data_IF_702639524950
#
_entry.id   IF_702639524950
#
_cell.length_a   1.000
_cell.length_b   1.000
_cell.length_c   1.000
_cell.angle_alpha   90.00
_cell.angle_beta   90.00
_cell.angle_gamma   90.00
#
_symmetry.space_group_name_H-M   'P 1'
#
loop_
_entity.id
_entity.type
_entity.pdbx_description
1 polymer ?
#
# COMPACT_ATOMS: atom_id res chain seq x y z
N UNK A 1 -14.09 -35.14 -18.66
CA UNK A 1 -13.76 -35.23 -17.32
C UNK A 1 -14.31 -36.25 -16.71
N UNK A 2 -13.88 -36.76 -15.63
CA UNK A 2 -14.21 -36.88 -14.32
C UNK A 2 -14.95 -36.37 -13.21
N UNK A 3 -15.78 -36.91 -12.59
CA UNK A 3 -15.99 -35.97 -11.74
C UNK A 3 -16.92 -36.64 -10.39
N UNK A 4 -15.68 -36.97 -9.04
CA UNK A 4 -16.18 -37.13 -7.74
C UNK A 4 -16.97 -36.43 -7.44
N UNK A 5 -18.26 -36.85 -7.05
CA UNK A 5 -19.80 -36.17 -6.22
C UNK A 5 -19.12 -36.28 -4.78
N UNK A 6 -18.62 -37.74 -4.61
CA UNK A 6 -18.56 -37.98 -3.04
C UNK A 6 -17.22 -37.12 -2.71
N UNK A 7 -17.18 -38.01 -0.98
CA UNK A 7 -15.28 -37.93 -1.07
C UNK A 7 -14.35 -39.26 -0.60
N UNK A 8 -13.53 -38.74 -2.07
CA UNK A 8 -12.61 -39.79 -2.42
C UNK A 8 -11.17 -40.10 -1.16
N UNK A 9 -11.16 -41.09 -1.11
CA UNK A 9 -9.73 -41.23 0.23
C UNK A 9 -8.72 -41.92 -0.57
N UNK A 10 -7.59 -41.17 -0.53
CA UNK A 10 -6.26 -41.82 -1.22
C UNK A 10 -5.10 -41.70 -0.07
N UNK A 11 -5.49 -41.34 1.28
CA UNK A 11 -4.23 -41.70 2.31
C UNK A 11 -3.79 -43.26 2.52
N UNK A 12 -2.56 -42.54 2.18
CA UNK A 12 -1.38 -43.61 2.33
C UNK A 12 -1.29 -44.67 1.02
N UNK A 13 -1.61 -43.89 0.24
CA UNK A 13 -2.02 -44.65 -1.28
C UNK A 13 -0.36 -44.57 -1.59
N UNK A 14 -0.25 -45.97 -2.39
CA UNK A 14 1.36 -45.49 -3.57
C UNK A 14 0.76 -45.73 -4.79
N UNK A 15 1.56 -44.41 -5.37
CA UNK A 15 1.10 -44.54 -7.01
C UNK A 15 2.67 -45.13 -7.70
N UNK A 16 2.40 -45.97 -7.92
CA UNK A 16 4.11 -46.67 -8.41
C UNK A 16 4.08 -46.12 -9.67
N UNK A 17 3.03 -46.14 -10.74
CA UNK A 17 2.76 -45.38 -11.91
C UNK A 17 2.19 -44.32 -12.10
N UNK A 18 1.97 -43.74 -13.31
CA UNK A 18 1.58 -42.57 -13.67
C UNK A 18 -0.26 -41.92 -13.04
N UNK A 19 0.07 -41.47 -12.42
CA UNK A 19 -1.34 -40.98 -11.34
C UNK A 19 -2.05 -39.89 -12.00
N UNK A 20 -2.47 -40.00 -13.36
CA UNK A 20 -3.46 -38.18 -13.91
C UNK A 20 -5.07 -38.35 -13.30
N UNK A 21 -5.13 -37.29 -12.92
CA UNK A 21 -6.25 -36.74 -12.34
C UNK A 21 -6.17 -35.46 -13.06
N UNK A 22 -5.90 -35.42 -14.15
CA UNK A 22 -6.27 -33.77 -14.88
C UNK A 22 -7.87 -33.56 -15.71
N UNK A 23 -8.01 -32.50 -15.26
CA UNK A 23 -9.58 -32.13 -15.53
C UNK A 23 -10.47 -33.14 -14.76
N UNK A 24 -10.11 -33.57 -13.49
CA UNK A 24 -10.95 -34.21 -13.01
C UNK A 24 -11.43 -32.47 -11.91
N UNK A 25 -12.78 -32.87 -11.48
CA UNK A 25 -13.15 -32.02 -10.32
C UNK A 25 -13.67 -33.10 -8.82
N UNK A 26 -12.83 -32.84 -7.70
CA UNK A 26 -13.26 -33.55 -6.76
C UNK A 26 -14.17 -32.47 -6.14
N UNK A 27 -15.05 -32.60 -5.14
CA UNK A 27 -15.96 -32.57 -4.35
C UNK A 27 -15.36 -32.62 -2.69
N UNK A 28 -14.16 -33.66 -2.48
CA UNK A 28 -13.72 -34.13 -1.55
C UNK A 28 -12.47 -35.01 -1.99
N UNK A 29 -11.24 -34.17 -1.93
CA UNK A 29 -9.99 -35.76 -1.42
C UNK A 29 -9.23 -35.33 -0.60
N UNK A 30 -8.40 -37.31 -0.26
CA UNK A 30 -7.60 -36.46 0.84
C UNK A 30 -6.90 -37.70 0.11
N UNK A 31 -5.39 -37.14 -0.27
CA UNK A 31 -4.24 -37.57 -0.33
C UNK A 31 -2.98 -37.57 0.45
N UNK A 32 -3.78 -37.72 1.86
CA UNK A 32 -2.27 -37.73 2.92
C UNK A 32 -1.47 -38.96 3.12
N UNK A 33 -0.48 -38.12 3.41
CA UNK A 33 0.49 -39.61 3.13
C UNK A 33 0.84 -40.59 1.67
N UNK A 34 -0.15 -39.67 0.45
CA UNK A 34 -0.14 -40.80 -0.38
C UNK A 34 1.42 -40.22 -1.21
N UNK A 35 2.44 -41.46 -2.01
CA UNK A 35 3.26 -41.48 -2.80
C UNK A 35 3.23 -41.77 -3.75
N UNK A 36 3.57 -40.48 -4.77
CA UNK A 36 3.77 -40.58 -6.06
C UNK A 36 4.96 -41.00 -6.97
N UNK A 37 5.08 -42.27 -7.38
CA UNK A 37 6.55 -42.14 -7.59
C UNK A 37 7.20 -41.87 -9.15
N UNK A 38 5.81 -41.83 -10.05
CA UNK A 38 6.36 -41.38 -11.28
C UNK A 38 5.19 -39.70 -11.43
N UNK A 39 4.99 -39.57 -12.61
CA UNK A 39 4.22 -38.33 -12.90
C UNK A 39 3.12 -38.11 -12.35
N UNK A 40 2.38 -37.31 -11.55
CA UNK A 40 1.44 -37.13 -10.94
C UNK A 40 0.68 -35.52 -11.44
N UNK A 41 -0.44 -35.80 -12.28
CA UNK A 41 -1.12 -35.30 -12.67
C UNK A 41 -2.70 -34.24 -13.15
N UNK A 42 -2.25 -33.02 -11.94
CA UNK A 42 -3.76 -32.74 -11.64
C UNK A 42 -3.82 -31.28 -12.60
N UNK A 43 -3.56 -31.10 -13.82
CA UNK A 43 -3.70 -30.32 -14.63
C UNK A 43 -5.19 -30.18 -14.87
N UNK A 44 -5.83 -28.86 -14.66
CA UNK A 44 -7.39 -27.95 -15.08
C UNK A 44 -8.31 -29.09 -13.60
N UNK A 45 -7.46 -29.50 -12.92
CA UNK A 45 -8.17 -30.31 -11.96
C UNK A 45 -9.09 -29.38 -10.75
N UNK A 46 -10.29 -29.21 -10.20
CA UNK A 46 -11.18 -28.66 -9.96
C UNK A 46 -11.07 -29.68 -8.44
N UNK A 47 -10.73 -28.78 -7.02
CA UNK A 47 -10.60 -29.16 -5.58
C UNK A 47 -11.78 -28.49 -5.35
N UNK A 48 -13.00 -28.18 -5.50
CA UNK A 48 -14.22 -27.92 -4.89
C UNK A 48 -14.84 -28.38 -3.37
N UNK A 49 -15.44 -27.81 -2.79
CA UNK A 49 -16.29 -28.08 -1.81
C UNK A 49 -17.67 -27.49 -1.63
N UNK A 50 -18.31 -28.33 -1.84
CA UNK A 50 -20.36 -27.90 -2.18
C UNK A 50 -21.06 -28.38 -0.81
N UNK A 51 -20.54 -28.97 0.00
CA UNK A 51 -21.67 -29.16 1.32
C UNK A 51 -20.96 -29.34 2.47
N UNK A 52 -21.54 -27.51 3.59
CA UNK A 52 -21.50 -26.82 4.70
C UNK A 52 -21.70 -28.60 5.69
N UNK A 53 -22.81 -29.26 5.38
CA UNK A 53 -23.19 -30.40 6.38
C UNK A 53 -22.15 -30.87 7.01
N UNK A 54 -20.87 -30.68 6.37
CA UNK A 54 -19.94 -32.14 6.67
C UNK A 54 -18.93 -31.38 7.05
N UNK A 55 -18.97 -30.80 8.76
CA UNK A 55 -17.86 -30.07 8.84
C UNK A 55 -16.42 -30.32 8.73
N UNK A 56 -15.78 -29.69 8.25
CA UNK A 56 -14.18 -29.09 8.30
C UNK A 56 -13.52 -30.52 7.48
N UNK A 57 -14.21 -31.05 6.59
CA UNK A 57 -13.43 -32.30 6.38
C UNK A 57 -13.04 -31.22 4.42
N UNK A 58 -11.77 -31.21 4.18
CA UNK A 58 -11.30 -30.47 2.72
C UNK A 58 -10.50 -30.96 2.04
N UNK A 59 -9.97 -30.79 1.07
CA UNK A 59 -9.20 -31.46 0.28
C UNK A 59 -8.00 -31.20 1.30
N UNK A 60 -6.92 -32.32 0.92
CA UNK A 60 -5.99 -32.69 1.63
C UNK A 60 -4.76 -33.29 0.89
N UNK A 61 -3.82 -32.84 0.76
CA UNK A 61 -2.36 -33.38 0.74
C UNK A 61 -1.00 -33.58 1.71
N UNK A 62 -1.98 -33.52 2.97
CA UNK A 62 -0.80 -33.40 3.91
C UNK A 62 0.33 -34.66 3.83
N UNK A 63 1.58 -34.37 3.69
CA UNK A 63 2.72 -35.22 4.48
C UNK A 63 2.71 -35.67 3.08
N UNK A 64 1.81 -35.66 1.69
CA UNK A 64 2.31 -35.85 0.55
C UNK A 64 3.34 -36.36 0.04
N UNK A 65 4.09 -37.05 -0.64
CA UNK A 65 5.04 -37.17 -1.55
C UNK A 65 5.61 -37.23 -3.01
N UNK A 66 5.64 -36.68 -3.82
CA UNK A 66 5.99 -36.55 -4.88
C UNK A 66 7.19 -36.69 -5.70
N UNK A 67 7.79 -38.14 -5.82
CA UNK A 67 9.01 -38.13 -6.42
C UNK A 67 9.56 -37.76 -7.28
N UNK A 68 8.93 -37.29 -8.65
CA UNK A 68 8.48 -36.91 -9.64
C UNK A 68 7.80 -35.48 -10.38
N UNK A 69 7.96 -35.38 -10.94
CA UNK A 69 7.29 -34.34 -11.60
C UNK A 69 5.48 -34.78 -11.29
N UNK A 70 5.15 -33.13 -10.76
CA UNK A 70 3.83 -32.80 -10.10
C UNK A 70 3.13 -32.09 -10.97
N UNK A 71 1.88 -31.69 -11.61
CA UNK A 71 1.38 -30.81 -12.87
C UNK A 71 0.13 -30.47 -12.39
N UNK A 72 0.21 -29.47 -11.40
CA UNK A 72 -1.03 -28.70 -10.90
C UNK A 72 -1.98 -27.54 -11.64
N UNK A 73 -0.60 -27.38 -13.25
CA UNK A 73 -1.19 -25.98 -13.97
C UNK A 73 -2.85 -25.83 -13.92
N UNK A 74 -2.98 -24.60 -13.75
CA UNK A 74 -4.39 -24.48 -14.03
C UNK A 74 -5.20 -24.69 -13.26
N UNK A 75 -5.24 -26.02 -12.20
CA UNK A 75 -5.76 -26.42 -10.87
C UNK A 75 -6.61 -24.99 -10.73
N UNK A 76 -7.93 -25.79 -10.08
CA UNK A 76 -8.79 -24.73 -9.31
C UNK A 76 -9.08 -25.15 -7.81
N UNK A 77 -8.24 -24.53 -7.10
CA UNK A 77 -8.77 -25.01 -5.71
C UNK A 77 -9.86 -24.21 -4.91
N UNK A 78 -11.23 -24.07 -5.01
CA UNK A 78 -11.68 -23.67 -4.57
C UNK A 78 -12.01 -24.42 -2.86
N UNK A 79 -12.23 -23.24 -1.84
CA UNK A 79 -11.90 -23.73 -0.67
C UNK A 79 -10.73 -24.00 -0.25
N UNK A 80 -10.74 -24.70 1.03
CA UNK A 80 -9.16 -25.23 2.14
C UNK A 80 -9.06 -26.25 0.93
N UNK A 81 -7.86 -26.17 1.02
CA UNK A 81 -6.69 -27.00 0.89
C UNK A 81 -5.34 -26.71 1.61
N UNK A 82 -4.75 -28.51 1.87
CA UNK A 82 -3.91 -28.60 3.04
C UNK A 82 -2.40 -29.23 2.00
N UNK A 83 -1.39 -28.49 2.25
CA UNK A 83 -0.13 -28.48 1.31
C UNK A 83 0.87 -28.75 2.64
N UNK A 84 0.57 -29.06 3.75
CA UNK A 84 1.08 -28.86 5.14
C UNK A 84 2.29 -30.11 4.55
N UNK A 85 3.69 -29.74 4.74
CA UNK A 85 4.60 -30.87 5.13
C UNK A 85 4.41 -32.18 3.57
N UNK A 86 3.79 -31.35 2.64
CA UNK A 86 4.07 -32.02 1.60
C UNK A 86 5.79 -31.79 0.84
N UNK A 87 6.47 -33.02 0.45
CA UNK A 87 7.45 -32.90 0.22
C UNK A 87 7.36 -33.11 -1.42
N UNK A 88 8.07 -32.19 -2.43
CA UNK A 88 8.54 -32.28 -3.85
C UNK A 88 9.66 -32.63 -4.06
N UNK A 89 10.31 -33.40 -4.48
CA UNK A 89 12.05 -34.20 -4.64
C UNK A 89 12.13 -33.62 -6.21
N UNK A 90 11.01 -33.21 -7.14
CA UNK A 90 11.19 -32.68 -8.54
C UNK A 90 9.79 -32.00 -8.76
N UNK A 91 10.39 -31.15 -10.08
CA UNK A 91 9.29 -30.28 -10.15
C UNK A 91 7.80 -30.56 -9.71
N UNK A 92 7.87 -29.11 -8.80
CA UNK A 92 5.58 -29.33 -8.95
C UNK A 92 5.48 -27.81 -9.72
N UNK A 93 4.95 -28.01 -10.67
CA UNK A 93 4.51 -27.26 -11.97
C UNK A 93 3.02 -26.55 -11.49
N UNK A 94 2.73 -25.16 -10.95
CA UNK A 94 1.40 -24.74 -10.76
C UNK A 94 0.81 -23.47 -11.77
N UNK A 95 1.93 -23.52 -12.67
CA UNK A 95 1.31 -22.56 -13.50
C UNK A 95 0.04 -21.91 -13.92
N UNK A 96 -0.65 -20.74 -13.85
CA UNK A 96 -1.65 -20.91 -13.77
C UNK A 96 -3.04 -21.34 -12.69
N UNK A 97 -2.83 -21.91 -11.47
CA UNK A 97 -2.97 -22.63 -10.85
C UNK A 97 -3.95 -21.18 -9.55
N UNK A 98 -4.90 -21.49 -9.66
CA UNK A 98 -6.02 -20.53 -8.91
C UNK A 98 -6.44 -21.00 -7.15
N UNK A 99 -6.11 -20.28 -6.81
CA UNK A 99 -6.84 -20.53 -4.98
C UNK A 99 -7.82 -19.33 -4.89
N UNK A 100 -9.00 -20.01 -4.38
CA UNK A 100 -9.94 -19.16 -4.41
C UNK A 100 -10.47 -19.20 -2.53
N UNK A 101 -10.32 -17.90 -1.97
CA UNK A 101 -10.56 -18.39 -0.34
C UNK A 101 -11.85 -17.82 0.37
N UNK A 102 -12.49 -18.55 -0.63
CA UNK A 102 -14.09 -17.86 -0.17
C UNK A 102 -14.52 -18.07 0.88
N UNK A 103 -13.78 -18.65 2.33
CA UNK A 103 -15.06 -18.79 3.34
C UNK A 103 -13.49 -19.52 4.03
N UNK A 104 -12.33 -19.48 4.46
CA UNK A 104 -11.29 -19.79 5.05
C UNK A 104 -9.87 -20.12 4.83
N UNK A 105 -8.77 -20.21 5.51
CA UNK A 105 -7.55 -19.92 6.21
C UNK A 105 -6.88 -20.51 4.65
N UNK A 106 -5.75 -19.47 4.65
CA UNK A 106 -4.77 -19.62 3.27
C UNK A 106 -3.93 -20.89 3.36
N UNK A 107 -3.53 -21.72 2.08
CA UNK A 107 -2.95 -22.67 2.43
C UNK A 107 -1.82 -23.15 3.06
N UNK A 108 -1.50 -23.93 3.51
CA UNK A 108 -0.44 -24.10 4.44
C UNK A 108 0.70 -24.89 3.05
N UNK A 109 1.54 -24.17 2.35
CA UNK A 109 2.83 -24.23 2.02
C UNK A 109 4.23 -25.17 2.28
N UNK A 110 4.12 -24.87 3.63
CA UNK A 110 5.22 -25.18 5.08
C UNK A 110 6.01 -26.35 4.77
N UNK A 111 7.43 -26.62 4.34
CA UNK A 111 7.95 -27.52 3.89
C UNK A 111 7.77 -27.91 2.65
N UNK A 112 7.02 -27.12 1.28
CA UNK A 112 7.20 -27.38 0.01
C UNK A 112 8.09 -26.86 -0.56
N UNK A 113 8.58 -27.77 -1.62
CA UNK A 113 9.71 -27.04 -2.88
C UNK A 113 9.21 -27.05 -3.37
N UNK A 114 9.01 -26.06 -4.44
CA UNK A 114 8.03 -25.44 -5.59
C UNK A 114 9.37 -24.67 -5.98
N UNK A 115 9.58 -25.20 -7.06
CA UNK A 115 10.09 -24.61 -8.40
C UNK A 115 9.78 -23.50 -8.90
N UNK A 116 9.36 -22.36 -9.18
CA UNK A 116 8.35 -21.53 -9.25
C UNK A 116 8.25 -21.18 -10.54
N UNK A 117 7.40 -21.40 -11.32
CA UNK A 117 6.85 -20.94 -12.97
C UNK A 117 5.22 -20.61 -12.46
N UNK A 118 4.73 -19.12 -12.15
CA UNK A 118 3.62 -18.84 -12.63
C UNK A 118 2.26 -19.04 -11.17
N UNK A 119 2.32 -19.42 -9.85
CA UNK A 119 1.43 -19.39 -9.24
C UNK A 119 0.57 -18.05 -9.25
N UNK A 120 -0.57 -18.23 -10.13
CA UNK A 120 -1.53 -17.01 -10.32
C UNK A 120 -2.68 -16.93 -9.35
N UNK A 121 -2.25 -16.48 -8.07
CA UNK A 121 -3.58 -16.36 -7.01
C UNK A 121 -4.23 -15.55 -7.57
N UNK A 122 -5.26 -15.43 -8.24
CA UNK A 122 -6.60 -14.42 -8.31
C UNK A 122 -6.95 -13.69 -7.46
N UNK A 123 -6.74 -12.43 -7.56
CA UNK A 123 -7.01 -11.22 -6.73
C UNK A 123 -8.49 -10.66 -6.70
N UNK A 124 -8.95 -11.41 -7.47
CA UNK A 124 -10.31 -11.56 -7.06
C UNK A 124 -11.56 -11.94 -6.08
N UNK A 125 -11.63 -10.70 -5.59
CA UNK A 125 -13.00 -10.88 -4.50
C UNK A 125 -13.26 -11.82 -3.66
N UNK A 126 -13.57 -11.66 -2.61
CA UNK A 126 -13.99 -12.47 -1.14
C UNK A 126 -12.70 -13.19 -0.70
N UNK A 127 -11.43 -12.38 -0.24
CA UNK A 127 -10.79 -13.02 1.10
C UNK A 127 -12.12 -11.80 2.18
N UNK A 128 -12.55 -13.37 2.48
CA UNK A 128 -13.83 -12.90 3.35
C UNK A 128 -13.52 -12.45 4.66
N UNK A 129 -14.52 -11.43 4.50
CA UNK A 129 -13.51 -9.73 5.63
C UNK A 129 -13.94 -10.78 7.39
N UNK A 130 -14.13 -11.82 7.67
CA UNK A 130 -13.91 -12.30 8.72
C UNK A 130 -12.95 -13.47 9.22
N UNK A 131 -11.69 -12.32 10.08
CA UNK A 131 -10.16 -13.26 10.64
C UNK A 131 -9.50 -13.67 9.60
N UNK A 132 -7.85 -12.82 9.28
CA UNK A 132 -7.10 -12.86 9.29
C UNK A 132 -6.22 -13.73 10.11
N UNK A 133 -6.20 -15.13 10.27
CA UNK A 133 -5.10 -16.00 10.87
C UNK A 133 -3.70 -15.66 10.91
N UNK A 134 -3.18 -15.54 12.34
CA UNK A 134 -2.15 -15.27 12.09
C UNK A 134 -1.24 -16.36 11.30
N UNK A 135 -1.74 -17.00 10.56
CA UNK A 135 -1.27 -18.45 10.28
C UNK A 135 -1.35 -18.33 8.67
N UNK A 136 -2.38 -16.95 8.43
CA UNK A 136 -2.41 -16.61 7.04
C UNK A 136 -1.36 -15.93 6.82
N UNK A 137 -0.80 -14.75 7.80
CA UNK A 137 0.36 -13.85 7.56
C UNK A 137 1.64 -14.79 7.53
N UNK A 138 1.76 -15.73 8.37
CA UNK A 138 2.59 -16.83 8.17
C UNK A 138 2.86 -17.21 6.74
N UNK A 139 1.93 -17.79 5.85
CA UNK A 139 2.08 -18.24 4.99
C UNK A 139 2.33 -17.17 3.34
N UNK A 140 1.37 -16.44 3.70
CA UNK A 140 2.04 -15.09 2.87
C UNK A 140 3.08 -14.18 2.99
N UNK A 141 3.66 -14.78 3.84
CA UNK A 141 5.36 -14.39 4.27
C UNK A 141 6.21 -15.26 3.65
N UNK A 142 5.50 -16.65 4.02
CA UNK A 142 6.18 -17.85 3.08
C UNK A 142 6.55 -17.34 1.50
N UNK A 143 4.92 -17.34 1.06
CA UNK A 143 5.21 -17.21 -0.41
C UNK A 143 5.98 -16.36 -0.92
N UNK A 144 5.94 -14.76 -0.23
CA UNK A 144 6.70 -13.79 -0.32
C UNK A 144 8.28 -14.10 -0.67
N UNK A 145 8.74 -14.70 0.39
CA UNK A 145 10.33 -14.94 0.16
C UNK A 145 10.52 -15.87 -1.15
N UNK A 146 9.60 -17.05 -1.01
CA UNK A 146 9.63 -17.84 -2.30
C UNK A 146 9.74 -17.02 -3.53
N UNK A 147 9.00 -16.01 -3.46
CA UNK A 147 8.78 -15.25 -4.67
C UNK A 147 10.02 -14.35 -5.22
N UNK A 148 10.71 -13.84 -3.72
CA UNK A 148 11.98 -13.19 -3.53
C UNK A 148 13.12 -14.07 -4.01
N UNK A 149 12.88 -15.30 -3.39
CA UNK A 149 14.48 -16.24 -3.90
C UNK A 149 14.33 -16.87 -5.63
N UNK A 150 13.15 -16.20 -5.98
CA UNK A 150 13.09 -16.90 -7.39
C UNK A 150 13.40 -15.66 -8.48
N UNK A 151 13.66 -14.36 -7.79
CA UNK A 151 13.61 -13.44 -8.64
C UNK A 151 12.17 -12.99 -9.31
N UNK A 152 10.82 -13.35 -8.93
CA UNK A 152 9.73 -12.78 -9.04
C UNK A 152 9.07 -11.69 -8.35
N UNK A 153 9.95 -10.57 -8.82
CA UNK A 153 9.38 -9.49 -8.29
C UNK A 153 8.04 -8.93 -8.24
N UNK A 154 6.85 -8.59 -9.28
CA UNK A 154 5.74 -8.53 -8.73
C UNK A 154 5.31 -9.44 -8.35
N UNK A 155 5.81 -10.54 -8.15
CA UNK A 155 4.52 -11.52 -7.21
C UNK A 155 5.03 -11.12 -5.60
N UNK A 156 6.36 -11.22 -5.45
CA UNK A 156 6.46 -10.99 -4.37
C UNK A 156 6.18 -9.23 -3.70
N UNK A 157 5.64 -8.43 -5.06
CA UNK A 157 5.05 -7.19 -4.38
C UNK A 157 3.55 -7.61 -4.53
N UNK A 158 2.81 -8.46 -4.56
CA UNK A 158 2.17 -9.21 -4.30
C UNK A 158 1.62 -9.48 -2.98
N UNK A 159 2.37 -10.51 -2.72
CA UNK A 159 2.28 -11.16 -1.31
C UNK A 159 2.50 -9.73 -0.65
N UNK A 160 3.68 -9.00 -0.55
CA UNK A 160 4.25 -7.86 0.54
C UNK A 160 2.71 -7.13 0.42
N UNK A 161 1.63 -6.72 -0.28
CA UNK A 161 0.61 -6.23 -0.15
C UNK A 161 -0.24 -7.14 0.45
N UNK A 162 -0.32 -8.42 0.27
CA UNK A 162 -1.51 -8.96 1.30
C UNK A 162 -1.11 -8.91 2.40
N UNK A 163 0.00 -9.43 2.95
CA UNK A 163 0.80 -9.50 4.13
C UNK A 163 0.09 -7.99 4.87
N UNK A 164 0.61 -6.62 4.15
CA UNK A 164 0.44 -5.34 4.86
C UNK A 164 -0.74 -5.04 5.04
N UNK A 165 -1.98 -5.83 4.25
CA UNK A 165 -3.34 -6.01 4.51
C UNK A 165 -3.85 -6.42 5.49
N UNK A 166 -3.47 -7.62 5.34
CA UNK A 166 -3.87 -8.57 6.25
C UNK A 166 -3.24 -8.23 7.97
N UNK A 167 -1.83 -7.80 8.13
CA UNK A 167 -1.24 -6.99 8.99
C UNK A 167 -3.01 -6.40 9.73
N UNK A 168 -2.83 -4.72 9.14
CA UNK A 168 -3.48 -3.81 9.03
C UNK A 168 -5.29 -4.42 9.73
N UNK A 169 -5.62 -5.28 9.01
CA UNK A 169 -6.95 -5.53 9.32
C UNK A 169 -6.74 -6.12 10.71
N UNK A 170 -5.66 -6.86 11.25
CA UNK A 170 -5.96 -7.63 12.42
C UNK A 170 -5.88 -6.62 13.65
N UNK A 171 -5.08 -5.80 13.33
CA UNK A 171 -4.74 -4.53 13.95
C UNK A 171 -6.17 -3.86 14.04
N UNK A 172 -7.00 -3.54 13.40
CA UNK A 172 -7.99 -2.93 13.72
C UNK A 172 -8.86 -3.55 14.27
N UNK A 173 -9.00 -4.74 13.97
CA UNK A 173 -9.96 -5.89 15.19
C UNK A 173 -9.36 -6.16 16.45
N UNK A 174 -8.20 -6.40 16.66
CA UNK A 174 -7.64 -5.84 18.45
C UNK A 174 -7.90 -4.59 18.67
N UNK A 175 -7.81 -3.52 17.64
CA UNK A 175 -8.67 -2.23 18.10
C UNK A 175 -10.31 -1.83 18.41
N UNK A 176 -11.10 -2.73 17.60
CA UNK A 176 -12.28 -2.68 17.68
C UNK A 176 -13.19 -3.53 19.25
N UNK A 177 -12.06 -4.97 19.42
CA UNK A 177 -12.16 -5.56 20.18
C UNK A 177 -11.93 -4.71 21.47
N UNK A 178 -10.59 -4.18 21.50
CA UNK A 178 -10.56 -3.27 22.78
C UNK A 178 -11.79 -2.17 22.87
N UNK A 179 -11.94 -1.29 21.99
CA UNK A 179 -13.10 -0.58 22.36
C UNK A 179 -14.27 -1.05 23.00
N UNK A 180 -14.83 -2.39 22.58
CA UNK A 180 -16.16 -3.42 22.86
C UNK A 180 -15.94 -3.93 24.57
N UNK A 181 -14.48 -4.27 25.02
CA UNK A 181 -14.39 -4.71 26.48
C UNK A 181 -14.11 -3.58 27.32
N UNK A 182 -13.80 -1.91 26.54
CA UNK A 182 -13.51 -1.09 27.61
C UNK A 182 -14.72 -0.25 28.25
N UNK A 183 -15.99 -0.38 27.59
CA UNK A 183 -16.90 0.27 28.10
C UNK A 183 -17.48 -0.44 29.67
N UNK A 184 -16.48 -0.71 30.77
CA UNK A 184 -16.49 -1.12 32.17
C UNK A 184 -15.45 0.51 32.95
N UNK A 185 -16.10 0.75 33.51
CA UNK A 185 -15.93 2.07 34.16
C UNK A 185 -14.96 2.09 34.80
N UNK A 186 -14.18 2.98 34.30
CA UNK A 186 -12.41 2.75 34.01
C UNK A 186 -12.41 4.51 34.51
N UNK A 187 -11.69 4.85 35.57
CA UNK A 187 -11.15 6.07 35.77
C UNK A 187 -10.64 7.14 34.72
N UNK A 188 -10.88 7.74 34.67
CA UNK A 188 -10.52 8.74 33.07
C UNK A 188 -9.12 8.87 33.03
N UNK A 189 -7.87 8.59 34.05
CA UNK A 189 -6.63 8.87 33.40
C UNK A 189 -6.69 6.71 32.77
N UNK A 190 -6.33 6.23 33.17
CA UNK A 190 -6.61 5.02 32.28
C UNK A 190 -7.33 4.79 31.17
N UNK A 191 -8.06 5.80 30.67
CA UNK A 191 -8.49 6.29 29.40
C UNK A 191 -7.19 7.20 28.84
N UNK A 192 -6.71 7.64 29.42
CA UNK A 192 -6.15 8.75 28.56
C UNK A 192 -4.61 7.82 28.38
N UNK A 193 -4.41 6.98 29.09
CA UNK A 193 -3.21 6.50 28.97
C UNK A 193 -3.40 4.75 28.10
N UNK A 194 -4.90 4.33 28.18
CA UNK A 194 -5.06 3.70 27.20
C UNK A 194 -5.05 4.00 25.51
N UNK A 195 -5.32 5.63 25.65
CA UNK A 195 -5.31 6.07 24.35
C UNK A 195 -4.05 6.67 23.83
N UNK A 196 -3.54 7.24 24.58
CA UNK A 196 -2.21 7.42 24.18
C UNK A 196 -0.94 6.20 23.72
N UNK A 197 -1.76 4.99 24.40
CA UNK A 197 -0.86 3.48 24.48
C UNK A 197 -1.38 3.14 22.41
N UNK A 198 -2.57 3.45 22.74
CA UNK A 198 -3.56 3.16 20.87
C UNK A 198 -2.66 4.59 20.19
N UNK A 199 -2.29 5.58 19.96
CA UNK A 199 -1.68 6.60 19.33
C UNK A 199 -0.29 6.07 19.06
N UNK A 200 0.47 5.30 19.79
CA UNK A 200 1.75 5.02 19.74
C UNK A 200 2.15 4.36 18.81
N UNK A 201 1.90 3.54 18.18
CA UNK A 201 2.46 2.35 17.23
C UNK A 201 1.25 1.78 16.63
N UNK A 202 0.24 0.93 16.69
CA UNK A 202 -0.51 0.08 16.08
C UNK A 202 -1.85 0.93 15.22
N UNK A 203 -1.93 2.64 15.89
CA UNK A 203 -2.54 3.40 14.66
C UNK A 203 -2.03 3.97 13.66
N UNK A 204 -0.70 4.63 14.03
CA UNK A 204 0.03 5.22 12.87
C UNK A 204 0.31 3.84 11.73
N UNK A 205 0.68 2.36 12.49
CA UNK A 205 0.84 1.30 11.40
C UNK A 205 -0.17 1.41 10.62
N UNK A 206 -1.75 1.80 10.57
CA UNK A 206 -3.06 1.31 10.15
C UNK A 206 -2.72 2.95 8.65
N UNK A 207 -2.85 4.12 9.95
CA UNK A 207 -2.74 5.20 8.61
C UNK A 207 -2.02 5.21 7.57
N UNK A 208 -0.69 4.88 7.75
CA UNK A 208 0.73 4.98 6.93
C UNK A 208 0.42 3.75 5.93
N UNK A 209 -0.20 2.26 6.38
CA UNK A 209 -0.18 1.23 5.44
C UNK A 209 -1.56 2.07 4.33
N UNK A 210 -2.63 2.12 4.92
CA UNK A 210 -3.63 3.08 3.91
C UNK A 210 -3.11 4.11 3.42
N UNK A 211 -2.00 4.83 3.76
CA UNK A 211 -1.35 5.85 2.61
C UNK A 211 -0.90 5.20 1.52
N UNK A 212 0.33 4.57 2.35
CA UNK A 212 0.95 3.42 1.14
C UNK A 212 0.24 2.77 0.05
N UNK A 213 -0.71 2.33 0.59
CA UNK A 213 -1.45 1.75 -0.54
C UNK A 213 -2.47 2.59 -1.40
N UNK A 214 -3.12 3.80 -0.86
CA UNK A 214 -3.77 4.53 -1.90
C UNK A 214 -2.54 5.21 -2.98
N UNK A 215 -1.81 5.75 -1.94
CA UNK A 215 -0.49 6.95 -2.83
C UNK A 215 0.53 5.58 -3.51
N UNK A 216 0.90 4.61 -3.51
CA UNK A 216 2.58 3.85 -4.05
C UNK A 216 1.65 2.67 -4.58
N UNK A 217 0.37 2.07 -4.13
CA UNK A 217 -0.11 0.78 -4.40
C UNK A 217 1.24 -0.74 -4.03
N UNK A 218 1.38 -0.24 -2.91
CA UNK A 218 2.90 -0.74 -1.97
C UNK A 218 3.99 -0.70 -3.00
N UNK A 219 3.73 0.43 -3.85
CA UNK A 219 5.55 0.31 -4.72
C UNK A 219 5.37 0.19 -5.63
N UNK A 220 4.08 -0.45 -6.41
CA UNK A 220 4.32 -0.96 -8.20
C UNK A 220 3.66 0.39 -8.72
N UNK A 221 3.59 1.34 -8.41
CA UNK A 221 3.54 3.02 -9.31
C UNK A 221 3.90 3.84 -8.86
N UNK A 222 5.01 4.11 -9.53
CA UNK A 222 5.85 5.59 -9.09
C UNK A 222 4.66 6.71 -9.55
N UNK A 223 4.12 6.82 -10.35
CA UNK A 223 3.10 7.81 -11.07
C UNK A 223 2.08 8.01 -9.95
N UNK A 224 1.57 7.60 -9.26
CA UNK A 224 0.89 7.59 -8.03
C UNK A 224 1.47 8.54 -7.50
N UNK A 225 2.44 8.47 -6.54
CA UNK A 225 3.30 9.35 -5.75
C UNK A 225 3.55 10.39 -6.46
N UNK A 226 4.16 10.59 -7.42
CA UNK A 226 4.81 11.96 -8.12
C UNK A 226 3.64 12.38 -8.67
N UNK A 227 2.30 12.34 -9.03
CA UNK A 227 0.53 12.95 -9.01
C UNK A 227 0.33 13.83 -7.77
N UNK A 228 0.24 12.43 -6.46
CA UNK A 228 0.60 13.44 -5.23
C UNK A 228 0.97 14.30 -5.22
N UNK A 229 2.49 14.52 -5.13
CA UNK A 229 3.35 15.69 -5.32
C UNK A 229 3.15 16.56 -6.06
N UNK A 230 3.03 16.47 -7.62
CA UNK A 230 2.76 17.67 -7.96
C UNK A 230 1.38 18.18 -7.81
N UNK A 231 0.34 17.54 -7.22
CA UNK A 231 -1.08 18.25 -6.87
C UNK A 231 -0.73 19.09 -5.44
N UNK A 232 0.07 18.63 -4.70
CA UNK A 232 0.22 19.24 -3.48
C UNK A 232 1.43 20.01 -3.67
N UNK A 233 2.40 20.18 -4.64
CA UNK A 233 3.00 21.55 -5.08
C UNK A 233 2.26 22.80 -5.85
N UNK A 234 0.91 22.07 -6.31
CA UNK A 234 0.06 23.35 -7.20
C UNK A 234 -0.72 23.77 -6.01
N UNK A 235 -1.13 22.90 -5.57
CA UNK A 235 -2.37 23.23 -3.65
C UNK A 235 -1.28 24.32 -3.45
N UNK A 236 -0.08 23.98 -2.64
CA UNK A 236 0.53 24.85 -2.05
C UNK A 236 0.99 26.40 -2.79
N UNK A 237 0.88 26.08 -4.03
CA UNK A 237 1.25 27.93 -5.23
C UNK A 237 -0.25 28.46 -5.08
N UNK A 238 -1.46 27.70 -5.09
CA UNK A 238 -2.91 28.32 -4.98
C UNK A 238 -2.90 28.62 -3.50
N UNK A 239 -2.66 28.30 -2.45
CA UNK A 239 -2.63 29.01 -0.82
C UNK A 239 -2.32 29.88 -0.81
N UNK A 240 -0.79 30.05 -1.31
CA UNK A 240 0.05 31.64 -1.29
C UNK A 240 -0.74 32.66 -2.25
N UNK A 241 -0.94 32.34 -3.46
CA UNK A 241 -1.83 32.93 -4.33
C UNK A 241 -2.76 34.07 -3.95
N UNK A 242 -3.63 32.62 -3.46
CA UNK A 242 -4.87 33.62 -2.78
C UNK A 242 -4.53 33.94 -1.26
N UNK A 243 -3.88 33.94 -0.45
CA UNK A 243 -3.24 34.45 0.86
C UNK A 243 -2.97 35.89 0.15
N UNK A 244 -1.98 35.94 -1.00
CA UNK A 244 -1.33 36.84 -1.62
C UNK A 244 -2.41 37.91 -2.03
N UNK A 245 -3.20 37.91 -2.98
CA UNK A 245 -4.55 38.42 -3.16
C UNK A 245 -5.00 38.93 -2.51
N UNK A 246 -5.53 37.95 -0.70
CA UNK A 246 -6.21 38.66 0.39
C UNK A 246 -5.66 40.12 1.03
N UNK A 247 -4.56 39.84 1.45
CA UNK A 247 -3.78 40.41 2.01
C UNK A 247 -2.90 41.74 1.11
N UNK A 248 -3.11 41.86 -0.36
CA UNK A 248 -2.53 42.49 -1.05
C UNK A 248 -2.98 43.88 -0.12
N UNK A 249 -2.44 45.24 0.34
CA UNK A 249 -3.11 46.68 0.33
C UNK A 249 -4.16 46.57 -0.95
N UNK A 250 -5.00 47.08 -0.34
CA UNK A 250 -5.96 47.75 -1.14
C UNK A 250 -5.49 49.22 -1.55
N UNK A 251 -4.05 49.44 -2.37
CA UNK A 251 -3.43 50.80 -2.39
C UNK A 251 -4.29 51.80 -3.72
N UNK A 252 -5.04 52.16 -3.61
CA UNK A 252 -5.72 53.25 -4.48
C UNK A 252 -6.59 52.43 -5.67
N UNK A 253 -7.37 53.46 -4.71
CA UNK A 253 -8.91 54.03 -5.19
C UNK A 253 -8.90 53.99 -6.71
N UNK A 254 -8.83 52.66 -7.49
CA UNK A 254 -9.11 52.80 -8.46
C UNK A 254 -10.18 52.14 -8.95
N UNK A 255 -11.42 52.77 -9.95
CA UNK A 255 -12.42 52.24 -10.66
C UNK A 255 -12.27 50.06 -10.45
N UNK A 256 -13.04 49.54 -9.96
CA UNK A 256 -13.59 48.50 -10.25
C UNK A 256 -13.28 47.72 -11.48
N UNK A 257 -11.95 47.27 -11.71
CA UNK A 257 -11.28 46.41 -13.02
C UNK A 257 -11.39 45.37 -11.96
N UNK A 258 -11.07 43.93 -13.11
CA UNK A 258 -11.38 42.75 -13.30
C UNK A 258 -9.80 42.22 -12.44
N UNK A 259 -9.47 41.54 -11.20
CA UNK A 259 -8.91 40.95 -10.59
C UNK A 259 -7.71 40.07 -11.81
N UNK A 260 -8.29 39.78 -12.67
CA UNK A 260 -7.42 38.91 -13.57
C UNK A 260 -6.42 40.34 -14.27
N UNK A 261 -6.88 41.49 -14.80
CA UNK A 261 -6.27 42.22 -15.42
C UNK A 261 -5.09 42.44 -14.58
N UNK A 262 -4.67 42.81 -12.72
CA UNK A 262 -4.10 42.84 -11.81
C UNK A 262 -2.89 42.06 -12.15
N UNK A 263 -3.49 41.04 -12.28
CA UNK A 263 -2.55 39.42 -12.27
C UNK A 263 -1.53 39.57 -13.93
N UNK A 264 -2.19 40.26 -14.83
CA UNK A 264 -1.65 39.86 -16.22
C UNK A 264 -0.77 41.23 -16.22
N UNK A 265 -0.88 42.55 -15.31
CA UNK A 265 -0.15 43.52 -15.76
C UNK A 265 1.62 43.87 -14.77
N UNK A 266 2.25 43.43 -16.29
CA UNK A 266 3.34 44.32 -15.94
C UNK A 266 3.95 45.11 -15.58
N UNK A 267 4.89 45.24 -14.01
CA UNK A 267 5.70 46.17 -13.73
C UNK A 267 5.51 47.79 -14.42
N UNK A 268 4.41 48.17 -14.26
CA UNK A 268 4.11 49.84 -14.59
C UNK A 268 4.88 50.39 -12.79
N UNK A 269 5.47 50.92 -12.43
CA UNK A 269 5.95 51.55 -11.09
C UNK A 269 4.81 52.07 -10.70
N UNK A 270 3.75 52.43 -10.45
CA UNK A 270 3.02 53.06 -9.46
C UNK A 270 4.12 54.15 -8.58
N UNK A 271 5.00 54.97 -9.41
CA UNK A 271 5.86 56.28 -9.20
C UNK A 271 4.70 56.90 -7.71
N UNK A 272 4.60 56.80 -6.75
CA UNK A 272 4.25 58.22 -5.38
C UNK A 272 5.15 59.14 -5.21
N UNK A 273 5.21 59.88 -5.67
CA UNK A 273 5.88 61.06 -5.94
C UNK A 273 5.80 61.52 -4.57
N UNK A 274 6.79 61.30 -3.98
CA UNK A 274 7.31 61.50 -2.28
C UNK A 274 8.34 62.43 -2.48
N UNK A 275 8.18 63.44 -2.63
CA UNK A 275 9.22 64.34 -2.65
C UNK A 275 10.61 64.03 -1.39
N UNK A 276 10.59 62.85 -0.36
CA UNK A 276 11.30 62.29 0.88
C UNK A 276 12.56 61.60 -0.13
N UNK A 277 13.56 61.97 -0.32
CA UNK A 277 15.03 61.55 -0.22
C UNK A 277 14.68 59.40 -0.36
N UNK A 278 14.84 59.10 -1.56
CA UNK A 278 15.54 58.08 -2.73
C UNK A 278 15.75 56.79 -1.93
N UNK A 279 14.62 56.05 -2.04
CA UNK A 279 14.51 54.50 -2.18
C UNK A 279 13.51 54.02 -3.01
N UNK A 280 13.85 53.67 -4.23
CA UNK A 280 12.73 52.91 -5.15
C UNK A 280 12.08 51.97 -4.43
N UNK A 281 10.82 51.82 -4.29
CA UNK A 281 10.42 50.96 -3.72
C UNK A 281 9.80 50.20 -4.79
N UNK A 282 10.32 49.08 -5.44
CA UNK A 282 10.48 48.07 -5.97
C UNK A 282 8.58 47.23 -6.07
N UNK A 283 7.44 47.45 -6.61
CA UNK A 283 6.56 46.64 -6.44
C UNK A 283 6.65 45.78 -7.48
N UNK A 284 7.04 44.06 -6.74
CA UNK A 284 6.54 43.20 -7.74
C UNK A 284 5.13 43.04 -7.66
N UNK A 285 4.88 42.19 -8.95
CA UNK A 285 3.86 41.43 -8.53
C UNK A 285 3.42 40.28 -7.34
N UNK A 286 1.63 40.12 -6.82
CA UNK A 286 2.29 39.13 -5.80
C UNK A 286 2.58 37.79 -6.40
N UNK A 287 2.69 38.00 -7.57
CA UNK A 287 2.79 36.13 -8.02
C UNK A 287 4.10 36.06 -8.17
N UNK A 288 4.61 36.91 -8.35
CA UNK A 288 6.62 37.18 -8.16
C UNK A 288 6.95 37.15 -6.67
N UNK A 289 6.47 37.71 -5.88
CA UNK A 289 6.69 37.37 -4.75
C UNK A 289 6.14 35.81 -3.75
N UNK A 290 4.93 35.55 -4.19
CA UNK A 290 4.60 34.12 -4.19
C UNK A 290 5.74 33.32 -4.61
N UNK A 291 5.94 33.34 -5.85
CA UNK A 291 7.01 32.25 -6.49
C UNK A 291 8.46 32.19 -5.92
N UNK A 292 8.96 33.80 -5.13
CA UNK A 292 10.20 33.76 -4.59
C UNK A 292 9.98 33.17 -2.95
N UNK A 293 9.05 33.44 -2.66
CA UNK A 293 8.68 32.88 -1.10
C UNK A 293 9.02 31.11 -1.41
N UNK A 294 7.77 30.69 -2.48
CA UNK A 294 7.98 29.23 -2.53
C UNK A 294 9.39 28.80 -2.83
N UNK A 295 10.48 29.45 -3.47
CA UNK A 295 11.42 28.60 -3.77
C UNK A 295 11.95 29.20 -2.74
N UNK A 296 12.23 29.90 -2.23
CA UNK A 296 13.55 30.23 -0.70
C UNK A 296 13.10 29.35 0.17
N UNK A 297 11.73 29.04 0.65
CA UNK A 297 11.29 27.82 1.43
C UNK A 297 11.84 26.87 1.52
N UNK A 298 11.44 26.28 0.22
CA UNK A 298 12.37 24.75 -0.72
C UNK A 298 13.43 25.02 -0.68
N UNK A 299 14.43 25.58 -0.98
CA UNK A 299 15.96 25.49 -0.79
C UNK A 299 16.23 25.80 0.73
N UNK A 300 16.03 26.67 1.12
CA UNK A 300 16.20 26.91 2.86
C UNK A 300 16.34 25.99 3.90
N UNK A 301 15.55 24.57 3.87
CA UNK A 301 15.75 23.79 4.19
C UNK A 301 16.60 23.44 5.26
N UNK A 302 18.15 23.46 4.84
CA UNK A 302 19.36 23.63 5.60
C UNK A 302 20.13 24.70 6.07
N UNK A 303 19.68 25.73 5.88
CA UNK A 303 20.58 26.77 6.19
C UNK A 303 19.48 28.08 6.95
N UNK A 304 19.20 27.82 8.33
CA UNK A 304 18.31 28.97 9.07
C UNK A 304 19.32 30.22 9.47
N UNK A 305 20.66 30.58 9.54
CA UNK A 305 20.79 31.65 9.69
C UNK A 305 21.77 32.90 9.36
N UNK A 306 21.91 33.13 8.07
CA UNK A 306 21.78 34.05 7.07
C UNK A 306 20.68 34.50 6.34
N UNK A 307 19.28 33.49 6.37
CA UNK A 307 17.83 33.82 5.83
C UNK A 307 17.54 34.78 6.29
N UNK A 308 17.58 35.39 7.51
CA UNK A 308 16.86 36.07 8.44
C UNK A 308 16.02 37.54 7.44
N UNK A 309 16.97 38.36 7.13
CA UNK A 309 17.15 39.48 6.04
C UNK A 309 16.28 39.47 5.36
N UNK A 310 16.77 38.37 4.33
CA UNK A 310 15.97 38.36 2.86
C UNK A 310 14.46 37.81 3.42
N UNK A 311 14.38 36.76 4.54
CA UNK A 311 13.16 36.36 4.48
C UNK A 311 11.99 37.58 4.99
N UNK A 312 12.73 38.45 6.21
CA UNK A 312 12.02 39.27 6.45
C UNK A 312 11.65 40.27 5.53
N UNK A 313 12.15 40.44 4.66
CA UNK A 313 11.82 41.54 3.14
C UNK A 313 10.79 40.98 2.46
N UNK A 314 10.89 39.64 2.52
CA UNK A 314 9.56 38.88 1.36
C UNK A 314 8.59 38.64 2.75
N UNK A 315 8.38 38.24 3.53
CA UNK A 315 7.89 38.34 4.98
C UNK A 315 6.46 39.54 5.05
N UNK A 316 7.27 40.65 4.83
CA UNK A 316 6.79 41.75 4.97
C UNK A 316 5.74 41.79 4.19
N UNK A 317 6.46 42.05 2.87
CA UNK A 317 5.84 42.04 1.72
C UNK A 317 4.41 41.21 1.47
N UNK A 318 4.29 40.15 1.69
CA UNK A 318 3.59 38.89 1.67
C UNK A 318 2.35 39.01 2.68
N UNK A 319 2.94 39.03 4.49
CA UNK A 319 1.49 39.41 4.88
C UNK A 319 1.45 40.53 5.89
N UNK A 320 2.37 41.42 5.47
CA UNK A 320 2.34 43.09 6.14
C UNK A 320 2.47 42.62 7.48
N UNK A 321 3.36 41.71 7.73
CA UNK A 321 4.17 41.56 9.25
C UNK A 321 5.11 41.48 9.05
N UNK A 322 5.95 41.80 9.94
CA UNK A 322 7.98 41.00 10.24
C UNK A 322 7.45 39.90 10.47
N UNK A 323 6.87 39.39 11.30
CA UNK A 323 6.60 38.27 11.75
C UNK A 323 5.56 36.76 10.90
N UNK A 324 5.97 35.73 10.54
CA UNK A 324 5.42 34.74 9.84
C UNK A 324 4.47 34.29 10.70
N UNK A 325 3.12 33.85 10.19
CA UNK A 325 2.09 33.43 11.53
C UNK A 325 2.46 32.22 11.41
N UNK A 326 2.59 31.68 12.71
CA UNK A 326 2.63 30.65 13.04
C UNK A 326 1.96 29.10 12.05
N UNK A 327 0.98 29.30 11.60
CA UNK A 327 0.54 28.36 11.02
C UNK A 327 1.22 28.20 9.49
N UNK A 328 1.17 29.24 8.96
CA UNK A 328 2.29 28.75 7.97
C UNK A 328 3.49 28.24 8.21
N UNK A 329 4.09 28.29 9.31
CA UNK A 329 5.62 27.37 9.89
C UNK A 329 4.99 25.88 10.17
N UNK A 330 3.99 25.47 10.28
CA UNK A 330 3.17 24.35 11.24
C UNK A 330 2.70 23.65 9.41
N UNK A 331 2.44 24.88 8.75
CA UNK A 331 2.31 24.04 7.06
C UNK A 331 3.58 23.74 6.76
N UNK A 332 4.28 24.56 6.35
CA UNK A 332 5.62 24.37 5.46
C UNK A 332 6.66 23.13 6.48
N UNK A 333 6.39 22.48 7.88
CA UNK A 333 6.98 21.71 7.99
C UNK A 333 6.25 20.40 7.63
N UNK A 334 5.15 20.25 7.33
CA UNK A 334 4.47 19.22 6.63
C UNK A 334 4.17 18.85 5.45
N UNK A 335 4.59 20.15 4.66
CA UNK A 335 5.21 20.31 3.32
C UNK A 335 6.14 19.20 3.07
N UNK A 336 7.20 19.43 3.68
CA UNK A 336 8.19 19.29 3.68
C UNK A 336 8.44 17.49 3.94
N UNK A 337 7.87 17.12 5.14
CA UNK A 337 7.49 15.91 5.48
C UNK A 337 6.98 15.24 4.43
N UNK A 338 5.77 15.15 3.78
CA UNK A 338 5.22 14.79 2.68
C UNK A 338 5.82 15.20 1.57
N UNK A 339 6.45 16.03 1.08
CA UNK A 339 7.18 16.20 0.09
C UNK A 339 8.49 15.07 0.32
N UNK A 340 9.21 14.66 1.46
CA UNK A 340 10.33 13.79 1.34
C UNK A 340 9.72 12.68 1.42
N UNK A 341 8.33 11.89 1.77
CA UNK A 341 7.67 10.66 1.75
C UNK A 341 7.17 10.47 0.35
N UNK A 342 6.68 11.32 -0.29
CA UNK A 342 6.20 10.97 -2.14
C UNK A 342 7.57 11.22 -2.91
N UNK A 343 8.91 11.61 -2.72
CA UNK A 343 10.00 11.40 -3.40
C UNK A 343 10.77 10.45 -2.68
N UNK A 344 10.42 9.60 -2.17
CA UNK A 344 10.93 8.46 -1.24
C UNK A 344 10.18 7.38 -1.67
N UNK A 345 8.62 7.56 -1.97
CA UNK A 345 8.08 5.82 -2.41
C UNK A 345 7.68 6.74 -3.86
N UNK A 346 8.01 7.79 -4.32
CA UNK A 346 8.31 7.68 -6.30
C UNK A 346 10.01 6.86 -6.64
N UNK A 347 11.08 7.22 -5.92
CA UNK A 347 12.32 6.35 -5.77
C UNK A 347 12.31 4.88 -5.59
N UNK A 348 11.53 4.79 -4.64
CA UNK A 348 11.23 3.28 -4.46
C UNK A 348 10.23 2.33 -5.54
N UNK A 349 9.43 3.17 -5.73
CA UNK A 349 8.92 2.75 -7.17
C UNK A 349 9.92 2.49 -8.17
N UNK A 350 10.57 3.88 -8.56
CA UNK A 350 11.33 3.40 -9.59
C UNK A 350 12.12 2.08 -9.31
N UNK A 351 12.89 2.69 -8.40
CA UNK A 351 13.97 1.36 -7.81
C UNK A 351 13.05 -0.43 -8.36
N UNK A 352 11.70 -0.15 -8.03
CA UNK A 352 11.31 -1.28 -8.01
C UNK A 352 10.92 -1.83 -9.60
N UNK A 353 10.55 -0.82 -10.32
CA UNK A 353 10.23 -0.99 -11.77
C UNK A 353 11.90 -1.32 -12.84
N UNK A 354 12.48 -0.80 -12.35
CA UNK A 354 13.95 -0.66 -12.76
C UNK A 354 15.11 -2.21 -11.92
N UNK A 355 14.53 -2.67 -11.29
CA UNK A 355 15.35 -4.27 -10.74
C UNK A 355 15.08 -5.19 -11.40
N UNK A 356 14.32 -4.98 -12.29
CA UNK A 356 14.03 -6.33 -13.30
C UNK A 356 14.69 -6.54 -14.61
N UNK A 357 15.83 -5.67 -14.45
CA UNK A 357 16.71 -5.95 -16.29
C UNK A 357 17.79 -6.98 -15.36
#
# INVERSE_FOLDING_TARGET
SVKFIDSVNFKNVVFEWDARFDRTTFNHVIFNNAIFYTIAGFSEAIFSFVNPSFGNIKSSFVKAHFKSESWFQKAIFLGYVDFENVQFDNVGHFEGAKFNFQNSKIPSFRGCKIDSTLLEFSDDSHFSQNHFSEEAIKNISFLKRLSDEHGQLDQALNFNAMELRAKRKNVWQKLQLNAQTGYIDLPSWRLYASICKLIKGEFWFCVITYLYEHISNFGRSFTRPLAAFIALAILTWLIVITHAIYNSPLSCESKKQSWLEDLARDDTPCFINNNDNNKPQLHLSGCRAAFEYSVYRTSNLVDFTDADKQTQAVTQRLFGSQIEPWWMRVYGIFKAISSSVLLFLTALGLRNKYRVG
#
